data_IF_130426054770
#
_entry.id   IF_130426054770
#
_cell.length_a   1.000
_cell.length_b   1.000
_cell.length_c   1.000
_cell.angle_alpha   90.00
_cell.angle_beta   90.00
_cell.angle_gamma   90.00
#
_symmetry.space_group_name_H-M   'P 1'
#
loop_
_entity.id
_entity.type
_entity.pdbx_description
1 polymer ?
#
# COMPACT_ATOMS: atom_id res chain seq x y z
N UNK A 1 -30.03 -1.62 -19.14
CA UNK A 1 -29.09 -0.41 -19.66
C UNK A 1 -29.19 0.77 -18.30
N UNK A 2 -28.01 1.06 -18.25
CA UNK A 2 -27.70 2.06 -17.27
C UNK A 2 -27.56 3.51 -17.92
N UNK A 3 -28.00 4.34 -17.02
CA UNK A 3 -27.55 5.62 -17.61
C UNK A 3 -26.78 6.50 -16.86
N UNK A 4 -26.08 6.76 -16.94
CA UNK A 4 -24.73 8.11 -16.38
C UNK A 4 -24.92 9.11 -16.39
N UNK A 5 -25.67 9.71 -15.58
CA UNK A 5 -25.80 10.76 -15.57
C UNK A 5 -24.30 11.86 -15.29
N UNK A 6 -24.10 12.32 -16.08
CA UNK A 6 -22.82 13.30 -16.54
C UNK A 6 -22.92 14.75 -16.24
N UNK A 7 -22.16 15.28 -14.97
CA UNK A 7 -22.04 16.76 -14.64
C UNK A 7 -23.58 17.06 -13.67
N UNK A 8 -23.90 15.51 -13.20
CA UNK A 8 -25.80 15.74 -12.76
C UNK A 8 -25.82 16.65 -11.51
N UNK A 9 -24.25 16.59 -10.35
CA UNK A 9 -24.96 17.52 -9.24
C UNK A 9 -24.56 19.38 -9.72
N UNK A 10 -23.31 19.59 -10.80
CA UNK A 10 -23.40 20.83 -11.41
C UNK A 10 -24.52 21.25 -12.08
N UNK A 11 -25.04 20.54 -13.22
CA UNK A 11 -26.51 20.81 -13.30
C UNK A 11 -27.18 20.78 -12.66
N UNK A 12 -27.73 20.24 -11.86
CA UNK A 12 -28.69 20.43 -10.71
C UNK A 12 -28.75 21.72 -9.86
N UNK A 13 -27.29 21.92 -9.50
CA UNK A 13 -26.98 23.21 -9.00
C UNK A 13 -27.53 24.50 -9.96
N UNK A 14 -27.21 24.28 -11.37
CA UNK A 14 -27.36 25.56 -12.32
C UNK A 14 -28.85 25.77 -12.55
N UNK A 15 -29.62 24.43 -13.11
CA UNK A 15 -30.82 24.18 -13.46
C UNK A 15 -31.59 22.84 -13.09
N UNK A 16 -32.44 22.86 -11.44
CA UNK A 16 -32.87 21.49 -11.05
C UNK A 16 -33.97 21.01 -11.82
N UNK A 17 -34.68 21.66 -12.37
CA UNK A 17 -35.72 21.33 -12.71
C UNK A 17 -35.32 20.57 -14.27
N UNK A 18 -34.38 21.20 -14.64
CA UNK A 18 -34.31 20.43 -16.22
C UNK A 18 -32.92 19.16 -16.07
N UNK A 19 -31.95 19.19 -14.72
CA UNK A 19 -31.03 17.89 -14.63
C UNK A 19 -32.52 16.94 -13.95
N UNK A 20 -33.27 17.11 -12.99
CA UNK A 20 -34.67 16.26 -12.82
C UNK A 20 -35.23 15.50 -14.01
N UNK A 21 -35.64 16.54 -15.01
CA UNK A 21 -36.83 15.74 -16.43
C UNK A 21 -35.36 15.22 -16.78
N UNK A 22 -34.41 15.43 -17.49
CA UNK A 22 -33.01 14.63 -17.94
C UNK A 22 -33.34 13.03 -17.13
N UNK A 23 -33.18 12.71 -15.87
CA UNK A 23 -33.07 11.69 -15.53
C UNK A 23 -34.33 11.02 -15.29
N UNK A 24 -35.55 11.55 -15.00
CA UNK A 24 -36.90 10.88 -15.24
C UNK A 24 -37.14 10.36 -16.49
N UNK A 25 -36.59 11.45 -17.55
CA UNK A 25 -36.70 10.70 -19.18
C UNK A 25 -36.01 9.20 -19.02
N UNK A 26 -34.89 9.56 -18.88
CA UNK A 26 -33.89 8.24 -19.22
C UNK A 26 -34.75 7.26 -18.44
N UNK A 27 -35.10 6.93 -16.80
CA UNK A 27 -36.24 6.15 -16.32
C UNK A 27 -37.24 5.48 -16.83
N UNK A 28 -37.80 6.65 -17.51
CA UNK A 28 -39.63 6.55 -18.25
C UNK A 28 -38.31 5.62 -19.49
N UNK A 29 -37.75 5.73 -20.26
CA UNK A 29 -37.32 5.19 -21.25
C UNK A 29 -36.72 3.50 -21.21
N UNK A 30 -36.63 3.11 -20.01
CA UNK A 30 -36.01 2.06 -19.41
C UNK A 30 -34.86 2.13 -19.00
N UNK A 31 -33.87 2.88 -18.39
CA UNK A 31 -32.94 2.91 -17.92
C UNK A 31 -33.36 1.87 -16.67
N UNK A 32 -32.26 0.84 -16.24
CA UNK A 32 -32.68 0.08 -15.62
C UNK A 32 -31.91 0.76 -14.04
N UNK A 33 -31.08 1.30 -13.92
CA UNK A 33 -30.78 2.32 -13.11
C UNK A 33 -29.73 3.50 -13.88
N UNK A 34 -30.14 4.92 -13.01
CA UNK A 34 -29.48 5.91 -12.85
C UNK A 34 -28.67 6.18 -12.11
N UNK A 35 -27.45 6.82 -12.81
CA UNK A 35 -25.98 6.78 -11.90
C UNK A 35 -25.82 8.42 -11.87
N UNK A 36 -25.87 8.97 -10.48
CA UNK A 36 -25.87 10.27 -11.05
C UNK A 36 -23.96 10.75 -10.34
N UNK A 37 -23.78 11.49 -11.34
CA UNK A 37 -22.27 11.51 -11.75
C UNK A 37 -21.69 13.05 -11.10
N UNK A 38 -20.86 13.31 -10.09
CA UNK A 38 -20.14 14.90 -9.90
C UNK A 38 -19.15 14.26 -10.11
N UNK A 39 -19.05 15.08 -11.77
CA UNK A 39 -17.93 15.06 -12.55
C UNK A 39 -16.80 15.63 -12.34
N UNK A 40 -17.39 16.89 -11.72
CA UNK A 40 -15.93 17.77 -11.01
C UNK A 40 -15.67 17.28 -10.34
N UNK A 41 -16.04 16.57 -9.11
CA UNK A 41 -15.91 15.97 -7.70
C UNK A 41 -15.63 17.39 -6.82
N UNK A 42 -16.71 18.13 -7.12
CA UNK A 42 -16.89 19.15 -6.12
C UNK A 42 -18.23 19.65 -5.19
N UNK A 43 -18.63 18.35 -5.21
CA UNK A 43 -20.04 17.94 -4.68
C UNK A 43 -20.00 18.09 -3.17
N UNK A 44 -19.83 18.79 -2.05
CA UNK A 44 -20.02 18.71 -0.71
C UNK A 44 -20.87 17.53 -0.05
N UNK A 45 -20.75 17.36 0.95
CA UNK A 45 -21.35 16.06 1.70
C UNK A 45 -22.97 16.81 2.05
N UNK A 46 -22.78 17.94 2.62
CA UNK A 46 -24.02 18.54 2.70
C UNK A 46 -25.18 19.06 1.83
N UNK A 47 -24.88 18.89 0.64
CA UNK A 47 -25.24 19.30 -0.31
C UNK A 47 -26.25 18.18 -0.57
N UNK A 48 -25.49 17.25 -0.59
CA UNK A 48 -25.99 15.97 -1.41
C UNK A 48 -27.58 15.12 -0.66
N UNK A 49 -27.73 15.55 0.24
CA UNK A 49 -28.76 14.98 1.55
C UNK A 49 -30.17 16.08 0.39
N UNK A 50 -29.95 16.84 0.52
CA UNK A 50 -31.02 17.71 0.10
C UNK A 50 -31.16 17.99 -1.65
N UNK A 51 -30.05 17.38 -2.67
CA UNK A 51 -30.51 17.24 -3.96
C UNK A 51 -30.73 15.52 -4.07
N UNK A 52 -30.27 14.16 -3.31
CA UNK A 52 -31.05 13.01 -3.27
C UNK A 52 -32.42 13.21 -2.43
N UNK A 53 -32.82 14.01 -1.88
CA UNK A 53 -33.99 14.05 -1.08
C UNK A 53 -35.08 14.15 -2.59
N UNK A 54 -34.77 15.53 -3.32
CA UNK A 54 -35.24 15.84 -4.67
C UNK A 54 -35.43 14.13 -5.79
N UNK A 55 -34.02 13.95 -5.83
CA UNK A 55 -34.17 13.14 -6.93
C UNK A 55 -35.23 12.12 -6.65
N UNK A 56 -35.39 11.54 -5.35
CA UNK A 56 -35.97 10.44 -4.86
C UNK A 56 -37.67 10.87 -4.96
N UNK A 57 -37.97 12.12 -5.00
CA UNK A 57 -39.60 12.00 -6.03
C UNK A 57 -39.55 11.32 -7.22
N UNK A 58 -39.05 11.36 -8.08
CA UNK A 58 -38.98 10.63 -9.42
C UNK A 58 -38.25 9.39 -9.83
N UNK A 59 -37.57 9.18 -9.12
CA UNK A 59 -36.64 7.99 -9.58
C UNK A 59 -36.49 7.42 -7.91
N UNK A 60 -36.51 6.22 -7.63
CA UNK A 60 -36.57 5.12 -6.57
C UNK A 60 -35.27 5.07 -6.41
N UNK A 61 -35.73 4.90 -4.83
CA UNK A 61 -34.24 4.61 -4.14
C UNK A 61 -33.14 3.44 -4.86
N UNK A 62 -33.74 2.54 -5.00
CA UNK A 62 -33.59 1.22 -5.62
C UNK A 62 -32.72 0.92 -6.16
N UNK A 63 -33.31 2.51 -7.40
CA UNK A 63 -32.88 2.14 -8.37
C UNK A 63 -31.63 3.28 -8.73
N UNK A 64 -30.92 3.98 -7.91
CA UNK A 64 -30.28 5.07 -7.60
C UNK A 64 -28.62 4.50 -7.86
N UNK A 65 -27.92 5.30 -8.07
CA UNK A 65 -26.31 4.99 -7.89
C UNK A 65 -25.45 6.02 -8.31
N UNK A 66 -24.38 5.99 -7.92
CA UNK A 66 -23.89 7.41 -7.41
C UNK A 66 -22.25 6.84 -8.16
N UNK A 67 -22.27 8.69 -8.17
CA UNK A 67 -20.22 8.43 -9.00
C UNK A 67 -19.87 9.34 -8.82
N UNK A 68 -18.58 9.33 -8.03
CA UNK A 68 -18.15 10.31 -7.05
C UNK A 68 -16.36 10.47 -7.61
N UNK A 69 -16.36 12.12 -8.29
CA UNK A 69 -15.00 11.90 -8.48
C UNK A 69 -14.07 12.48 -6.91
N UNK A 70 -12.88 12.69 -6.87
CA UNK A 70 -12.20 13.09 -5.60
C UNK A 70 -11.71 13.97 -5.53
N UNK A 71 -11.61 15.40 -6.01
CA UNK A 71 -11.17 16.45 -6.25
C UNK A 71 -11.38 17.57 -4.98
N UNK A 72 -12.20 17.17 -4.35
CA UNK A 72 -12.68 17.79 -2.90
C UNK A 72 -12.28 16.64 -1.61
N UNK A 73 -11.74 15.64 -1.85
CA UNK A 73 -11.34 14.87 -1.04
C UNK A 73 -12.83 13.96 0.30
N UNK A 74 -13.60 14.35 -0.72
CA UNK A 74 -14.92 13.74 0.02
C UNK A 74 -15.65 12.92 -1.11
N UNK A 75 -14.98 11.93 -1.87
CA UNK A 75 -15.86 11.04 -3.01
C UNK A 75 -15.96 9.47 -1.91
N UNK A 76 -15.64 8.76 -0.99
CA UNK A 76 -15.40 7.92 -0.13
C UNK A 76 -16.38 8.47 0.61
N UNK A 77 -16.54 9.34 1.60
CA UNK A 77 -17.58 9.83 1.98
C UNK A 77 -19.08 10.01 1.52
N UNK A 78 -19.55 10.72 0.35
CA UNK A 78 -20.23 11.15 -0.34
C UNK A 78 -20.66 10.12 -0.76
N UNK A 79 -20.11 9.34 -1.02
CA UNK A 79 -20.72 7.61 -1.62
C UNK A 79 -21.25 6.75 -0.67
N UNK A 80 -20.52 7.13 1.00
CA UNK A 80 -21.21 5.61 2.01
C UNK A 80 -22.07 7.10 2.41
N UNK A 81 -22.49 8.28 2.12
CA UNK A 81 -23.68 8.76 3.30
C UNK A 81 -24.69 9.12 1.88
N UNK A 82 -24.36 9.12 0.66
CA UNK A 82 -25.67 8.40 -0.46
C UNK A 82 -26.28 6.66 -0.44
N UNK A 83 -25.71 6.19 0.15
CA UNK A 83 -25.95 4.72 0.40
C UNK A 83 -26.85 4.66 1.95
N UNK A 84 -26.45 5.24 2.47
CA UNK A 84 -26.96 5.87 3.61
C UNK A 84 -28.08 6.60 3.59
N UNK A 85 -28.44 7.38 2.51
CA UNK A 85 -29.51 7.92 1.82
C UNK A 85 -30.59 6.94 1.08
N UNK A 86 -29.93 5.86 0.94
CA UNK A 86 -30.58 4.97 0.22
C UNK A 86 -30.68 4.24 -0.98
N UNK A 87 -29.35 4.88 -1.76
CA UNK A 87 -28.75 4.47 -2.93
C UNK A 87 -28.14 2.96 -3.01
N UNK A 88 -27.83 2.49 -3.98
CA UNK A 88 -27.85 0.66 -3.61
C UNK A 88 -26.39 0.89 -4.84
N UNK A 89 -26.21 1.65 -5.68
CA UNK A 89 -24.90 1.46 -6.49
C UNK A 89 -23.91 2.21 -5.95
N UNK A 90 -22.82 2.02 -5.98
CA UNK A 90 -22.10 2.78 -6.10
C UNK A 90 -20.65 2.33 -7.41
N UNK A 91 -20.49 3.58 -8.13
CA UNK A 91 -18.88 3.47 -8.92
C UNK A 91 -17.96 3.54 -8.67
N UNK A 92 -16.88 3.70 -8.72
CA UNK A 92 -15.64 4.10 -8.08
C UNK A 92 -14.30 3.13 -8.52
N UNK A 93 -13.25 3.52 -8.10
CA UNK A 93 -12.15 2.28 -8.91
C UNK A 93 -11.32 1.95 -7.52
N UNK A 94 -10.67 0.90 -8.06
CA UNK A 94 -9.69 0.13 -6.26
C UNK A 94 -8.76 1.75 -6.74
N UNK A 95 -8.07 1.60 -5.49
CA UNK A 95 -7.31 2.51 -4.86
C UNK A 95 -7.28 4.41 -5.19
N UNK A 96 -8.63 4.38 -6.07
CA UNK A 96 -9.03 5.95 -6.13
C UNK A 96 -8.46 6.37 -7.84
N UNK A 97 -7.99 5.15 -8.10
CA UNK A 97 -7.74 5.77 -9.77
C UNK A 97 -8.50 6.49 -10.52
N UNK A 98 -8.37 7.47 -11.42
CA UNK A 98 -8.97 7.75 -11.92
C UNK A 98 -8.77 9.11 -12.48
N UNK A 99 -9.04 10.40 -13.27
CA UNK A 99 -9.11 11.50 -13.82
C UNK A 99 -8.59 12.29 -12.54
N UNK A 100 -7.51 13.25 -12.57
CA UNK A 100 -7.36 14.44 -11.88
C UNK A 100 -6.95 14.02 -10.22
N UNK A 101 -7.83 13.84 -9.40
CA UNK A 101 -7.75 13.30 -8.44
C UNK A 101 -8.31 11.67 -8.08
N UNK A 102 -8.28 11.37 -8.54
CA UNK A 102 -9.24 10.01 -9.05
C UNK A 102 -10.52 10.04 -8.89
N UNK A 103 -11.07 8.65 -8.57
CA UNK A 103 -12.88 8.68 -8.31
C UNK A 103 -12.74 8.19 -6.67
N UNK A 104 -13.88 7.83 -6.25
CA UNK A 104 -14.48 7.35 -5.00
C UNK A 104 -13.44 5.80 -4.55
N UNK A 105 -13.14 5.48 -3.76
CA UNK A 105 -11.88 4.89 -3.58
C UNK A 105 -12.84 3.47 -2.97
N UNK A 106 -13.18 2.49 -3.97
CA UNK A 106 -13.68 0.96 -3.07
C UNK A 106 -13.27 0.48 -2.38
N UNK A 107 -11.75 0.42 -2.19
CA UNK A 107 -11.29 -0.13 -0.78
C UNK A 107 -11.81 0.23 0.42
N UNK A 108 -12.14 1.70 0.03
CA UNK A 108 -12.22 2.35 0.92
C UNK A 108 -14.09 2.50 1.64
N UNK A 109 -14.84 2.15 0.54
CA UNK A 109 -15.96 2.43 0.80
C UNK A 109 -16.56 1.41 0.66
N UNK A 110 -15.86 -0.27 0.52
CA UNK A 110 -16.04 -1.76 0.89
C UNK A 110 -16.15 -1.66 2.19
N UNK A 111 -14.61 -1.37 2.25
CA UNK A 111 -14.29 -1.64 4.00
C UNK A 111 -15.17 -0.82 5.05
N UNK A 112 -15.56 0.29 4.80
CA UNK A 112 -16.58 1.36 5.71
C UNK A 112 -17.93 0.53 5.80
N UNK A 113 -18.60 0.10 4.17
CA UNK A 113 -19.82 -0.27 4.79
C UNK A 113 -20.42 -1.60 5.27
N UNK A 114 -18.74 -2.48 5.05
CA UNK A 114 -18.90 -3.99 5.45
C UNK A 114 -18.38 -4.10 7.42
N UNK A 115 -17.90 -3.49 7.73
CA UNK A 115 -16.88 -3.04 8.78
C UNK A 115 -17.38 -1.98 9.81
N UNK A 116 -18.12 -1.15 9.27
CA UNK A 116 -18.26 0.10 10.07
C UNK A 116 -19.84 0.16 9.98
N UNK A 117 -20.61 0.24 8.86
CA UNK A 117 -21.76 0.77 8.54
C UNK A 117 -22.57 -0.98 8.44
N UNK A 118 -22.18 -2.16 9.10
CA UNK A 118 -22.67 -3.24 8.84
C UNK A 118 -23.53 -3.66 7.71
N UNK A 119 -23.26 -3.37 6.52
CA UNK A 119 -24.19 -3.49 5.55
C UNK A 119 -23.94 -4.69 4.64
N UNK A 120 -24.92 -5.57 4.08
CA UNK A 120 -25.16 -7.24 3.60
C UNK A 120 -24.10 -6.32 2.33
N UNK A 121 -22.97 -7.55 1.87
CA UNK A 121 -22.60 -7.36 0.22
C UNK A 121 -21.80 -8.33 0.20
N UNK A 122 -22.15 -9.35 -1.04
CA UNK A 122 -21.30 -10.31 -1.35
C UNK A 122 -20.02 -10.53 -0.90
N UNK A 123 -18.87 -9.18 -0.98
CA UNK A 123 -17.74 -9.13 -0.76
C UNK A 123 -16.95 -9.32 0.82
N UNK A 124 -17.79 -9.75 1.71
CA UNK A 124 -17.86 -10.01 3.01
C UNK A 124 -17.00 -10.98 2.80
N UNK A 125 -16.96 -12.03 2.43
CA UNK A 125 -16.58 -13.01 2.44
C UNK A 125 -14.73 -13.57 1.82
N UNK A 126 -14.49 -12.13 1.31
CA UNK A 126 -13.25 -11.74 0.40
C UNK A 126 -12.72 -10.54 0.93
N UNK A 127 -13.26 -10.00 1.53
CA UNK A 127 -12.53 -8.80 2.46
C UNK A 127 -11.46 -8.80 2.72
N UNK A 128 -10.97 -9.92 3.32
CA UNK A 128 -9.97 -10.25 3.72
C UNK A 128 -8.49 -10.20 2.51
N UNK A 129 -8.71 -10.35 1.36
CA UNK A 129 -8.11 -10.06 0.20
C UNK A 129 -7.93 -9.08 -0.28
N UNK A 130 -8.57 -7.76 0.16
CA UNK A 130 -8.30 -6.52 -0.14
C UNK A 130 -6.97 -5.99 0.01
N UNK A 131 -6.58 -6.14 0.77
CA UNK A 131 -4.87 -5.40 1.18
C UNK A 131 -4.49 -5.91 -0.36
N UNK A 132 -3.97 -7.53 -0.68
CA UNK A 132 -3.70 -8.44 -1.96
C UNK A 132 -4.20 -7.39 -3.08
N UNK A 133 -5.08 -7.17 -3.33
CA UNK A 133 -5.89 -7.07 -4.51
C UNK A 133 -5.07 -5.34 -4.73
N UNK A 134 -5.33 -4.75 -3.76
CA UNK A 134 -5.04 -3.27 -4.06
C UNK A 134 -3.70 -3.44 -4.34
N UNK A 135 -2.38 -4.37 -3.96
CA UNK A 135 -1.13 -4.20 -3.58
C UNK A 135 -0.89 -4.95 -5.37
N UNK A 136 -1.56 -5.36 -5.55
CA UNK A 136 -1.35 -6.24 -7.17
C UNK A 136 -1.92 -5.59 -8.14
N UNK A 137 -2.84 -4.75 -8.12
CA UNK A 137 -3.17 -3.22 -9.38
C UNK A 137 -1.71 -2.27 -8.94
N UNK A 138 -1.44 -2.20 -7.78
CA UNK A 138 -0.08 -1.04 -7.92
C UNK A 138 0.80 -1.72 -8.52
N UNK A 139 0.85 -2.88 -8.22
CA UNK A 139 2.68 -3.53 -9.11
C UNK A 139 2.27 -3.40 -10.79
N UNK A 140 0.72 -3.99 -10.91
CA UNK A 140 0.79 -4.20 -12.63
C UNK A 140 0.90 -3.03 -13.14
N UNK A 141 0.22 -1.79 -12.83
CA UNK A 141 0.55 -0.56 -12.96
C UNK A 141 1.60 0.09 -12.85
N UNK A 142 2.68 -0.36 -12.26
CA UNK A 142 4.07 -0.09 -12.02
C UNK A 142 4.20 1.27 -11.21
N UNK A 143 3.10 0.96 -10.25
CA UNK A 143 3.42 1.87 -9.13
C UNK A 143 3.05 1.34 -7.83
N UNK A 144 4.47 2.32 -6.72
CA UNK A 144 4.40 2.08 -5.48
C UNK A 144 3.37 2.57 -4.65
N UNK A 145 2.72 1.33 -4.36
CA UNK A 145 1.53 1.37 -3.40
C UNK A 145 1.83 2.83 -2.07
N UNK A 146 1.35 3.71 -1.79
CA UNK A 146 1.13 4.59 -1.19
C UNK A 146 0.88 3.94 0.63
N UNK A 147 1.94 4.40 1.19
CA UNK A 147 1.89 3.60 2.78
C UNK A 147 0.65 3.77 3.33
N UNK A 148 0.12 5.48 3.22
CA UNK A 148 -0.43 5.43 4.48
C UNK A 148 -2.01 5.73 3.83
N UNK A 149 -2.03 4.49 2.77
CA UNK A 149 -3.53 4.22 2.08
C UNK A 149 -4.77 3.70 3.36
N UNK A 150 -5.39 3.89 3.53
CA UNK A 150 -6.52 3.52 4.38
C UNK A 150 -6.80 1.82 4.38
N UNK A 151 -6.71 1.43 5.64
CA UNK A 151 -6.83 -0.11 5.52
C UNK A 151 -5.95 -0.68 4.89
N UNK A 152 -5.13 -0.78 4.05
CA UNK A 152 -4.40 -1.72 3.20
C UNK A 152 -2.83 -1.08 2.72
N UNK A 153 -2.66 0.07 3.89
CA UNK A 153 -1.11 0.80 3.46
C UNK A 153 -0.63 0.10 4.31
N UNK A 154 0.33 0.17 4.00
CA UNK A 154 1.84 -1.08 5.00
C UNK A 154 1.92 0.38 5.93
N UNK A 155 1.77 1.25 6.19
CA UNK A 155 1.37 1.99 7.54
C UNK A 155 -0.37 1.96 8.14
N UNK A 156 -0.85 1.66 7.86
CA UNK A 156 -2.34 1.82 8.16
C UNK A 156 -2.21 0.88 9.65
N UNK A 157 -1.71 0.18 9.63
CA UNK A 157 -1.79 -0.02 11.48
C UNK A 157 -0.32 -0.41 11.62
N UNK A 158 0.97 0.57 11.78
CA UNK A 158 1.91 0.72 12.06
C UNK A 158 2.19 1.77 12.94
N UNK A 159 2.43 1.56 14.32
CA UNK A 159 2.42 1.81 15.58
C UNK A 159 4.14 2.16 15.88
N UNK A 160 4.47 3.68 15.87
CA UNK A 160 5.99 3.88 16.21
C UNK A 160 5.99 4.59 17.59
N UNK A 161 5.19 4.91 18.30
CA UNK A 161 5.41 5.65 19.49
C UNK A 161 5.06 4.45 20.70
N UNK A 162 6.36 4.61 21.60
CA UNK A 162 6.65 3.61 22.66
C UNK A 162 5.07 3.25 23.48
N UNK A 163 4.34 4.38 24.03
CA UNK A 163 3.07 4.88 24.50
C UNK A 163 1.79 3.50 23.92
N UNK A 164 2.15 4.32 22.26
CA UNK A 164 0.82 3.84 21.72
C UNK A 164 1.10 1.59 21.29
N UNK A 165 2.36 1.94 21.23
CA UNK A 165 2.69 0.43 21.15
C UNK A 165 2.47 -0.30 22.30
N UNK A 166 2.63 0.14 23.98
CA UNK A 166 2.33 -0.52 24.65
C UNK A 166 0.98 -0.34 25.30
N UNK A 167 -0.01 0.33 24.64
CA UNK A 167 -1.31 0.22 24.91
C UNK A 167 -1.88 -0.82 23.57
N UNK A 168 -1.68 -0.63 22.42
CA UNK A 168 -1.81 -2.15 22.02
C UNK A 168 -1.41 -3.04 21.95
N UNK A 169 -0.63 -3.27 22.50
CA UNK A 169 0.00 -4.57 23.19
C UNK A 169 -1.11 -4.76 24.43
N UNK A 170 -1.46 -4.08 25.19
CA UNK A 170 -2.77 -4.30 26.41
C UNK A 170 -4.06 -4.59 25.09
N UNK A 171 -4.69 -3.90 24.88
CA UNK A 171 -5.82 -3.58 24.02
C UNK A 171 -5.43 -3.42 23.07
N UNK A 172 -5.24 -3.79 21.43
CA UNK A 172 -5.30 -3.75 20.31
C UNK A 172 -6.30 -2.44 20.02
N UNK A 173 -7.84 -2.20 20.51
CA UNK A 173 -9.18 -1.68 19.96
C UNK A 173 -8.75 0.01 20.46
N UNK A 174 -7.17 0.45 21.47
CA UNK A 174 -7.05 1.34 21.78
C UNK A 174 -6.91 2.47 21.25
N UNK A 175 -5.81 1.77 19.98
CA UNK A 175 -5.32 2.11 19.02
C UNK A 175 -6.12 2.18 17.49
N UNK A 176 -6.27 0.86 17.19
CA UNK A 176 -6.84 0.25 16.16
C UNK A 176 -8.55 0.38 15.95
N UNK A 177 -8.70 0.83 14.98
CA UNK A 177 -10.15 1.29 14.35
C UNK A 177 -11.03 -0.50 14.41
N UNK A 178 -10.01 -1.30 13.56
CA UNK A 178 -10.55 -2.63 12.75
C UNK A 178 -9.31 -3.57 13.61
N UNK A 179 -9.73 -4.76 13.43
CA UNK A 179 -8.69 -6.13 13.04
C UNK A 179 -8.00 -5.86 12.13
N UNK A 180 -6.96 -5.81 11.81
CA UNK A 180 -5.83 -5.73 10.65
C UNK A 180 -5.92 -6.58 9.76
N UNK A 181 -6.73 -8.32 10.13
CA UNK A 181 -6.77 -9.14 9.43
C UNK A 181 -7.87 -9.30 8.78
N UNK A 182 -8.82 -8.23 8.91
CA UNK A 182 -10.23 -8.34 8.42
C UNK A 182 -9.75 -7.87 7.58
N UNK A 183 -9.49 -7.29 6.94
CA UNK A 183 -8.62 -6.59 5.58
C UNK A 183 -7.63 -7.43 4.95
N UNK A 184 -6.65 -8.30 5.39
CA UNK A 184 -5.84 -9.08 4.61
C UNK A 184 -4.70 -8.17 5.16
N UNK A 185 -4.43 -7.17 6.31
CA UNK A 185 -3.23 -6.21 6.43
C UNK A 185 -2.77 -7.24 7.62
N UNK A 186 -1.55 -6.14 8.21
CA UNK A 186 -1.21 -6.79 9.63
C UNK A 186 -0.49 -5.49 10.43
N UNK A 187 -0.75 -5.71 11.79
CA UNK A 187 0.22 -5.07 12.45
C UNK A 187 1.37 -4.95 12.65
N UNK A 188 1.99 -3.41 12.77
CA UNK A 188 3.86 -3.53 12.64
C UNK A 188 3.99 -2.29 14.02
N UNK A 189 4.65 -3.36 14.34
CA UNK A 189 5.54 -2.48 15.30
C UNK A 189 7.22 -2.20 14.78
N UNK A 190 6.65 -0.40 14.68
CA UNK A 190 7.70 0.08 13.97
C UNK A 190 8.99 0.31 15.12
N UNK A 191 9.81 0.09 15.16
CA UNK A 191 11.41 0.24 15.46
C UNK A 191 11.88 1.92 15.40
N UNK A 192 12.16 2.35 15.27
CA UNK A 192 12.60 3.92 15.35
C UNK A 192 13.51 4.48 16.49
N UNK A 193 14.89 5.45 16.25
CA UNK A 193 15.48 5.76 17.28
C UNK A 193 14.31 6.41 18.46
N UNK A 194 13.15 7.08 18.52
CA UNK A 194 12.22 7.01 19.55
C UNK A 194 11.52 5.32 20.03
N UNK A 195 11.27 4.60 19.51
CA UNK A 195 11.50 3.49 19.88
C UNK A 195 12.11 3.03 21.46
N UNK A 196 11.19 2.57 22.86
CA UNK A 196 11.43 2.00 23.65
C UNK A 196 12.33 0.75 23.75
N UNK A 197 12.74 -0.04 24.60
CA UNK A 197 13.69 -1.49 24.95
C UNK A 197 12.43 -2.57 24.54
N UNK A 198 11.55 -1.85 25.12
CA UNK A 198 10.24 -2.99 24.75
C UNK A 198 10.22 -3.86 23.36
N UNK A 199 10.16 -2.16 22.55
CA UNK A 199 9.84 -2.54 21.07
C UNK A 199 11.09 -3.27 20.35
N UNK A 200 12.53 -3.03 20.65
CA UNK A 200 13.41 -3.53 20.73
C UNK A 200 13.07 -4.86 20.88
N UNK A 201 13.01 -5.66 22.04
CA UNK A 201 12.45 -7.11 22.50
C UNK A 201 11.45 -7.92 21.77
N UNK A 202 10.66 -7.48 21.81
CA UNK A 202 9.07 -7.40 21.07
C UNK A 202 9.37 -7.83 19.77
N UNK A 203 10.34 -6.87 18.94
CA UNK A 203 11.02 -7.51 17.52
C UNK A 203 11.87 -9.07 18.00
N UNK A 204 13.00 -8.53 18.63
CA UNK A 204 13.58 -9.84 18.85
C UNK A 204 12.92 -10.93 19.12
N UNK A 205 12.08 -11.01 19.80
CA UNK A 205 11.10 -12.43 20.23
C UNK A 205 10.17 -12.97 18.87
N UNK A 206 10.06 -12.09 18.31
CA UNK A 206 9.57 -12.29 16.97
C UNK A 206 10.43 -13.23 15.95
N UNK A 207 11.01 -12.55 15.99
CA UNK A 207 12.57 -13.36 14.96
C UNK A 207 13.03 -14.59 15.86
N UNK A 208 12.58 -15.27 16.63
CA UNK A 208 12.85 -16.67 17.56
C UNK A 208 14.06 -16.26 18.14
N UNK A 209 15.23 -15.32 17.68
CA UNK A 209 16.52 -14.98 18.53
C UNK A 209 16.10 -14.97 19.97
N UNK A 210 16.50 -16.76 20.56
CA UNK A 210 16.80 -16.89 21.84
C UNK A 210 18.00 -16.16 22.21
N UNK A 211 17.12 -15.44 23.31
CA UNK A 211 18.33 -14.48 24.58
C UNK A 211 17.96 -14.52 26.08
N UNK A 212 19.46 -14.88 26.25
CA UNK A 212 19.23 -14.57 27.63
C UNK A 212 20.05 -13.15 28.01
N UNK A 213 19.21 -12.10 27.47
CA UNK A 213 19.69 -10.46 26.85
C UNK A 213 19.29 -9.78 28.37
N UNK A 214 20.78 -9.23 28.77
CA UNK A 214 20.14 -8.17 29.94
C UNK A 214 19.92 -6.69 29.15
N UNK A 215 19.72 -6.07 30.41
CA UNK A 215 18.93 -4.22 29.47
C UNK A 215 20.43 -3.73 29.33
N UNK A 216 21.60 -4.40 29.25
CA UNK A 216 22.27 -3.39 28.65
C UNK A 216 22.98 -3.77 27.77
N UNK A 217 23.01 -5.22 26.99
CA UNK A 217 23.21 -5.56 25.54
C UNK A 217 21.92 -4.96 24.94
N UNK A 218 20.38 -4.75 25.51
CA UNK A 218 19.42 -3.96 24.48
C UNK A 218 19.90 -2.51 24.50
N UNK A 219 20.12 -1.77 26.04
CA UNK A 219 20.88 -0.71 25.32
C UNK A 219 21.69 -0.04 24.40
N UNK A 220 22.86 -1.31 24.47
CA UNK A 220 23.79 -1.35 23.60
C UNK A 220 23.38 -1.13 21.55
N UNK A 221 22.70 -2.22 21.52
CA UNK A 221 21.79 -2.53 20.03
C UNK A 221 20.79 -1.36 19.69
N UNK A 222 20.36 -0.35 21.12
CA UNK A 222 19.63 0.89 20.26
C UNK A 222 20.44 2.00 20.03
N UNK A 223 21.58 1.71 20.96
CA UNK A 223 22.91 2.86 20.01
C UNK A 223 22.96 2.53 19.08
N UNK A 224 23.73 1.43 18.61
CA UNK A 224 23.69 0.95 17.41
C UNK A 224 22.76 0.98 15.86
N UNK A 225 21.37 1.07 16.59
CA UNK A 225 20.57 1.40 15.68
C UNK A 225 20.16 2.80 15.27
N UNK A 226 20.30 3.68 16.76
CA UNK A 226 20.44 5.13 16.10
C UNK A 226 21.47 5.60 15.26
N UNK A 227 22.39 5.03 15.72
CA UNK A 227 23.74 5.43 14.87
C UNK A 227 23.54 4.93 13.08
N UNK A 228 23.57 3.71 13.13
CA UNK A 228 22.69 3.59 11.91
C UNK A 228 21.40 4.37 11.25
N UNK A 229 20.85 4.61 11.44
CA UNK A 229 19.45 5.46 11.24
C UNK A 229 19.95 6.82 10.94
N UNK A 230 21.05 7.31 11.86
CA UNK A 230 21.68 8.62 11.99
C UNK A 230 22.51 8.96 10.33
N UNK A 231 23.15 7.78 10.04
CA UNK A 231 23.55 7.54 8.53
C UNK A 231 23.08 7.17 7.41
N UNK A 232 21.62 7.37 8.08
CA UNK A 232 20.44 7.29 6.47
C UNK A 232 19.73 5.96 6.67
N UNK A 233 20.53 5.08 7.51
CA UNK A 233 19.63 3.56 7.37
C UNK A 233 18.12 3.45 7.77
N UNK A 234 17.23 3.24 7.15
CA UNK A 234 16.29 2.82 7.80
C UNK A 234 15.57 1.48 7.79
N UNK A 235 15.01 1.26 8.95
CA UNK A 235 14.68 0.48 9.39
C UNK A 235 12.96 -0.20 9.15
N UNK A 236 12.14 0.76 8.78
CA UNK A 236 10.73 0.97 8.58
C UNK A 236 10.96 0.00 7.39
N UNK A 237 10.22 -1.02 7.17
CA UNK A 237 9.46 -2.20 5.93
C UNK A 237 11.14 -2.84 5.83
N UNK A 238 12.35 -2.86 6.29
CA UNK A 238 13.47 -3.63 6.07
C UNK A 238 13.72 -4.24 7.55
N UNK A 239 12.59 -5.64 7.48
CA UNK A 239 12.24 -6.51 8.51
C UNK A 239 14.15 -7.48 8.45
N UNK A 240 14.33 -7.75 7.14
CA UNK A 240 15.06 -8.68 7.29
C UNK A 240 16.92 -8.15 7.87
N UNK A 241 16.66 -6.71 7.32
CA UNK A 241 18.31 -6.19 7.74
C UNK A 241 18.52 -5.81 9.29
N UNK A 242 17.37 -5.56 9.74
CA UNK A 242 17.02 -5.48 11.18
C UNK A 242 17.52 -6.87 11.78
N UNK A 243 16.63 -7.68 11.70
CA UNK A 243 17.02 -9.16 11.93
C UNK A 243 18.00 -9.67 11.54
N UNK A 244 19.43 -9.47 10.61
CA UNK A 244 20.66 -9.77 10.38
C UNK A 244 21.39 -8.74 11.37
N UNK A 245 21.13 -7.98 11.24
CA UNK A 245 22.10 -6.84 12.08
C UNK A 245 21.81 -7.47 13.56
N UNK A 246 20.43 -8.00 13.91
CA UNK A 246 20.27 -7.98 15.57
C UNK A 246 20.91 -9.59 15.77
N UNK A 247 21.09 -10.29 14.93
CA UNK A 247 21.75 -12.07 14.55
C UNK A 247 23.01 -11.64 15.12
N UNK A 248 24.02 -10.69 14.37
CA UNK A 248 25.12 -10.59 14.27
C UNK A 248 25.39 -9.87 15.40
N UNK A 249 24.50 -8.95 16.35
CA UNK A 249 25.04 -8.52 17.46
C UNK A 249 25.05 -9.22 18.63
N UNK A 250 23.77 -10.41 18.83
CA UNK A 250 23.23 -11.48 20.08
C UNK A 250 23.56 -12.27 19.74
N UNK A 251 24.12 -13.37 18.59
CA UNK A 251 23.96 -14.68 18.14
C UNK A 251 26.05 -14.64 17.59
N UNK A 252 26.11 -15.93 17.29
CA UNK A 252 27.63 -16.12 16.29
C UNK A 252 27.02 -16.53 14.97
N UNK A 253 26.99 -15.55 14.66
CA UNK A 253 26.58 -15.46 13.22
C UNK A 253 27.56 -15.69 12.45
N UNK A 254 27.54 -16.41 11.42
CA UNK A 254 28.63 -17.19 10.67
C UNK A 254 28.40 -16.27 9.50
N UNK A 255 29.14 -15.80 8.77
CA UNK A 255 29.46 -14.70 7.70
C UNK A 255 28.98 -15.84 6.59
N UNK A 256 28.36 -15.51 5.31
CA UNK A 256 28.38 -16.12 4.05
C UNK A 256 29.31 -16.03 3.05
N UNK A 257 29.57 -14.75 3.13
CA UNK A 257 30.99 -14.36 2.51
C UNK A 257 31.19 -12.30 2.89
N UNK A 258 32.59 -12.24 2.44
CA UNK A 258 32.71 -10.79 2.61
C UNK A 258 33.19 -9.67 1.76
N UNK A 259 32.59 -8.68 1.17
CA UNK A 259 32.59 -8.02 0.18
C UNK A 259 33.85 -7.46 -0.04
N UNK A 260 34.90 -7.43 -0.78
CA UNK A 260 36.11 -6.99 -1.07
C UNK A 260 35.83 -5.72 -1.62
N UNK A 261 35.33 -5.36 -2.65
CA UNK A 261 34.84 -4.66 -3.94
C UNK A 261 34.06 -4.53 -4.60
N UNK A 262 33.20 -3.98 -4.86
CA UNK A 262 32.47 -3.37 -6.20
C UNK A 262 32.70 -2.15 -6.96
N UNK A 263 32.19 -2.54 -7.82
CA UNK A 263 32.25 -1.32 -9.30
C UNK A 263 30.85 -1.46 -10.24
N UNK A 264 30.06 -0.79 -10.09
CA UNK A 264 29.27 -0.31 -11.24
C UNK A 264 29.49 0.76 -12.37
N UNK A 265 29.49 0.34 -13.63
CA UNK A 265 29.45 0.95 -14.69
C UNK A 265 27.63 1.39 -15.63
N UNK A 266 27.77 2.44 -15.67
CA UNK A 266 26.64 2.65 -16.38
C UNK A 266 26.90 3.06 -17.69
N UNK A 267 26.76 2.83 -19.27
CA UNK A 267 27.00 2.55 -20.56
C UNK A 267 25.81 2.94 -21.54
N UNK A 268 26.13 3.72 -22.44
CA UNK A 268 24.85 3.85 -23.39
C UNK A 268 25.31 3.70 -24.48
N UNK A 269 24.77 2.22 -25.18
CA UNK A 269 25.28 1.84 -26.32
C UNK A 269 24.17 2.00 -27.52
N UNK A 270 24.87 2.22 -28.88
CA UNK A 270 24.18 2.53 -29.45
C UNK A 270 24.16 1.18 -30.43
N UNK A 271 23.28 0.79 -30.90
CA UNK A 271 23.42 -0.79 -31.78
C UNK A 271 23.33 -0.40 -33.45
N UNK A 272 23.53 -1.08 -34.38
CA UNK A 272 23.79 -0.64 -35.50
C UNK A 272 22.61 -0.08 -36.13
N UNK A 273 21.29 0.02 -35.54
CA UNK A 273 19.79 0.38 -35.89
C UNK A 273 19.57 1.68 -34.90
N UNK A 274 19.89 2.11 -34.69
CA UNK A 274 20.44 3.65 -34.10
C UNK A 274 19.09 3.57 -32.41
N UNK A 275 19.10 2.37 -31.93
CA UNK A 275 18.09 2.47 -30.71
C UNK A 275 19.65 2.01 -29.46
N UNK A 276 19.11 3.59 -28.93
CA UNK A 276 20.06 3.31 -27.68
C UNK A 276 19.58 2.52 -26.84
N UNK A 277 20.82 1.59 -25.83
CA UNK A 277 20.44 0.91 -24.96
C UNK A 277 21.17 1.23 -23.46
N UNK A 278 20.72 1.53 -22.78
CA UNK A 278 21.10 1.66 -20.98
C UNK A 278 21.27 0.57 -20.79
N UNK A 279 22.73 -0.19 -20.06
CA UNK A 279 23.45 -1.01 -19.84
C UNK A 279 24.06 -0.88 -18.89
N UNK A 280 23.70 -1.63 -17.44
CA UNK A 280 25.06 -1.60 -16.42
C UNK A 280 25.34 -2.61 -15.92
N UNK A 281 26.97 -2.35 -16.38
CA UNK A 281 27.90 -3.58 -15.70
C UNK A 281 28.42 -3.44 -14.53
N UNK A 282 28.23 -4.52 -13.86
CA UNK A 282 28.82 -4.24 -12.40
C UNK A 282 29.93 -5.77 -11.83
N UNK A 283 30.82 -5.24 -11.59
CA UNK A 283 31.88 -6.05 -10.85
C UNK A 283 32.24 -6.24 -9.64
N UNK A 284 32.57 -7.56 -8.98
CA UNK A 284 32.24 -7.77 -7.80
C UNK A 284 33.59 -8.44 -7.04
N UNK A 285 34.14 -8.17 -6.17
CA UNK A 285 35.34 -8.99 -5.53
C UNK A 285 34.68 -9.29 -4.16
N UNK A 286 34.37 -10.65 -3.71
CA UNK A 286 34.01 -11.15 -2.72
C UNK A 286 35.25 -12.40 -2.23
N UNK A 287 35.02 -12.72 -0.45
CA UNK A 287 35.59 -14.03 -0.11
C UNK A 287 34.45 -14.91 0.38
N UNK A 288 34.45 -16.03 -0.31
CA UNK A 288 33.77 -17.41 0.54
C UNK A 288 35.08 -18.47 0.95
N UNK A 289 34.40 -18.29 2.26
CA UNK A 289 35.52 -19.59 2.75
C UNK A 289 36.50 -19.15 2.82
N UNK A 290 37.31 -17.98 2.84
CA UNK A 290 39.14 -17.92 2.49
C UNK A 290 38.96 -17.93 0.84
N UNK A 291 37.96 -18.21 0.11
CA UNK A 291 38.36 -18.33 -1.16
C UNK A 291 38.10 -16.82 -1.61
N UNK A 292 38.98 -16.37 -2.56
CA UNK A 292 38.83 -15.14 -3.44
C UNK A 292 37.40 -15.50 -4.85
N UNK A 293 36.42 -14.80 -5.20
CA UNK A 293 35.90 -14.66 -6.14
C UNK A 293 35.92 -13.36 -6.83
N UNK A 294 36.05 -13.43 -8.07
CA UNK A 294 35.73 -11.93 -8.79
C UNK A 294 34.36 -12.39 -9.91
N UNK A 295 33.29 -11.38 -9.76
CA UNK A 295 32.64 -11.93 -10.98
C UNK A 295 31.83 -10.47 -11.30
N UNK A 296 31.41 -10.98 -12.60
CA UNK A 296 31.10 -9.79 -13.20
C UNK A 296 29.73 -9.78 -13.90
N UNK A 297 28.63 -9.22 -14.24
CA UNK A 297 27.58 -9.15 -15.13
C UNK A 297 26.67 -8.04 -15.61
N UNK A 298 26.13 -8.09 -16.52
CA UNK A 298 25.42 -6.72 -16.88
C UNK A 298 23.99 -6.75 -16.59
N UNK A 299 23.14 -5.19 -16.53
CA UNK A 299 21.49 -5.98 -16.06
C UNK A 299 21.00 -4.47 -16.52
N UNK A 300 19.63 -4.56 -16.41
CA UNK A 300 18.88 -3.72 -16.83
C UNK A 300 19.11 -2.05 -15.95
N UNK A 301 20.15 -2.19 -14.82
CA UNK A 301 20.01 -1.25 -13.50
C UNK A 301 20.88 -1.59 -12.88
N UNK A 302 22.04 -0.23 -12.07
CA UNK A 302 23.22 -0.93 -11.25
C UNK A 302 22.58 -1.71 -10.52
N UNK A 303 21.53 -1.73 -9.71
CA UNK A 303 21.14 -2.85 -8.50
C UNK A 303 21.27 -4.45 -9.28
N UNK A 304 20.45 -4.13 -10.44
CA UNK A 304 19.92 -5.97 -11.40
C UNK A 304 21.51 -6.38 -11.40
N UNK A 305 22.39 -5.72 -12.16
CA UNK A 305 24.10 -5.64 -12.24
C UNK A 305 24.35 -6.27 -11.27
N UNK A 306 24.24 -5.65 -10.10
CA UNK A 306 24.95 -6.43 -8.80
C UNK A 306 24.84 -7.46 -8.30
N UNK A 307 23.27 -7.62 -8.18
CA UNK A 307 22.51 -8.90 -7.68
C UNK A 307 23.00 -10.10 -8.76
N UNK A 308 22.73 -10.16 -10.23
CA UNK A 308 23.38 -10.77 -10.98
C UNK A 308 24.81 -11.26 -10.72
N UNK A 309 25.55 -10.12 -10.60
CA UNK A 309 27.35 -10.97 -10.54
C UNK A 309 27.52 -11.59 -9.30
N UNK A 310 26.97 -11.18 -7.83
CA UNK A 310 26.79 -11.45 -6.99
C UNK A 310 26.63 -12.79 -6.76
N UNK A 311 24.81 -13.31 -6.99
CA UNK A 311 24.67 -14.48 -7.40
C UNK A 311 25.38 -15.62 -8.44
N UNK A 312 25.96 -15.07 -9.03
CA UNK A 312 26.97 -15.95 -9.81
C UNK A 312 28.16 -16.43 -9.53
N UNK A 313 28.84 -15.52 -8.38
CA UNK A 313 29.79 -16.10 -7.87
C UNK A 313 29.22 -16.92 -6.69
N UNK A 314 28.02 -16.91 -6.08
CA UNK A 314 27.40 -17.46 -4.57
C UNK A 314 26.71 -19.00 -5.29
N UNK A 315 26.39 -19.09 -6.32
CA UNK A 315 25.58 -19.89 -6.37
C UNK A 315 25.92 -21.63 -6.30
N UNK A 316 27.28 -21.08 -6.66
CA UNK A 316 28.83 -22.47 -6.61
C UNK A 316 29.00 -22.88 -5.05
N UNK A 317 28.62 -22.26 -3.72
CA UNK A 317 28.62 -22.49 -2.43
C UNK A 317 27.07 -22.29 -1.96
N UNK A 318 26.26 -21.62 -2.59
CA UNK A 318 24.84 -21.73 -1.64
C UNK A 318 23.76 -21.91 -2.91
N UNK A 319 23.60 -23.30 -3.74
CA UNK A 319 22.87 -23.32 -4.92
C UNK A 319 21.43 -22.86 -4.73
N UNK A 320 20.82 -23.07 -3.52
CA UNK A 320 19.32 -22.26 -3.00
C UNK A 320 19.17 -21.09 -3.61
N UNK A 321 20.28 -20.12 -3.61
CA UNK A 321 19.94 -18.92 -4.06
C UNK A 321 19.53 -18.52 -5.55
N UNK A 322 19.97 -19.46 -6.23
CA UNK A 322 18.89 -19.79 -7.63
C UNK A 322 17.58 -19.54 -8.04
N UNK A 323 16.93 -20.01 -6.39
CA UNK A 323 15.30 -19.65 -6.19
C UNK A 323 14.63 -18.30 -6.30
N UNK A 324 16.00 -17.75 -5.59
CA UNK A 324 15.65 -16.14 -5.33
C UNK A 324 15.76 -15.28 -6.55
N UNK A 325 14.76 -14.19 -6.75
CA UNK A 325 14.68 -13.22 -7.76
C UNK A 325 15.23 -11.68 -7.05
N UNK A 326 15.39 -11.04 -7.38
CA UNK A 326 15.00 -9.46 -7.16
C UNK A 326 13.70 -8.85 -7.71
N UNK A 327 12.85 -8.41 -7.11
CA UNK A 327 11.94 -7.76 -7.49
C UNK A 327 11.59 -6.23 -7.04
N UNK A 328 12.35 -5.90 -6.11
CA UNK A 328 12.37 -4.61 -5.89
C UNK A 328 13.08 -4.15 -4.99
N UNK A 329 13.62 -3.15 -5.12
CA UNK A 329 15.06 -2.37 -4.30
C UNK A 329 14.56 -0.89 -4.00
#
# INVERSE_FOLDING_TARGET
VMFDAEHFFDGYKNNSEYAIKAIKNAYDNGAKWIVLCDTNGGTLPYELAAILKNVKKVIPEEKLGVHFHNDTDTATYNSLEAVKLGVRQVQGTFNGLGERCGNANLVNVASNLLLKMKYKCKLKNNLNKITYVSRFIDETLNRQSPRNLPFVGSAAFAHKGGLHISAVEKDPKSYEHIDPLKVGNERTLVVSNQSGKSNVLNKLKKFKIKLKINNNQVSSFLETLKKQEYLGYAYDGAEASFELLARRKFQKFKEFYSLESFKVSDEKRNNPQNKSIAISEARIKIFVEDKEFYSAAEGNGPIHALDIALRKALVKFYPKIKQLNLIDY
#
